data_IF_344176305048
#
_entry.id   IF_344176305048
#
_cell.length_a   1.000
_cell.length_b   1.000
_cell.length_c   1.000
_cell.angle_alpha   90.00
_cell.angle_beta   90.00
_cell.angle_gamma   90.00
#
_symmetry.space_group_name_H-M   'P 1'
#
loop_
_entity.id
_entity.type
_entity.pdbx_description
1 polymer ?
#
# COMPACT_ATOMS: atom_id res chain seq x y z
N UNK A 1 -3.99 -37.19 -0.05
CA UNK A 1 -4.25 -36.83 1.36
C UNK A 1 -3.16 -36.31 1.87
N UNK A 2 -2.97 -35.74 2.19
CA UNK A 2 -1.49 -35.11 3.52
C UNK A 2 -2.27 -35.41 4.71
N UNK A 3 -1.23 -36.74 5.42
CA UNK A 3 -1.87 -36.88 6.42
C UNK A 3 -1.97 -35.76 7.87
N UNK A 4 -3.20 -35.41 8.01
CA UNK A 4 -3.72 -34.23 8.97
C UNK A 4 -3.27 -34.73 10.32
N UNK A 5 -2.68 -35.40 10.64
CA UNK A 5 -2.65 -36.07 12.51
C UNK A 5 -1.19 -35.59 12.82
N UNK A 6 -0.28 -34.81 12.19
CA UNK A 6 0.86 -34.41 12.63
C UNK A 6 0.93 -33.03 13.10
N UNK A 7 0.60 -31.95 12.52
CA UNK A 7 0.33 -30.27 12.67
C UNK A 7 -0.33 -30.09 13.17
N UNK A 8 -0.08 -29.74 15.04
CA UNK A 8 -1.16 -29.46 16.04
C UNK A 8 -1.27 -28.20 15.72
N UNK A 9 -0.83 -26.99 14.94
CA UNK A 9 -0.81 -25.77 14.39
C UNK A 9 -2.67 -25.56 13.80
N UNK A 10 -3.30 -24.96 14.45
CA UNK A 10 -4.83 -24.73 13.99
C UNK A 10 -4.34 -23.95 12.54
N UNK A 11 -4.01 -22.69 12.40
CA UNK A 11 -3.44 -22.24 11.89
C UNK A 11 -3.37 -23.03 10.22
N UNK A 12 -1.70 -23.54 10.36
CA UNK A 12 -2.00 -24.66 9.04
C UNK A 12 -2.68 -25.28 8.62
N UNK A 13 -3.37 -26.25 9.96
CA UNK A 13 -4.59 -27.07 9.95
C UNK A 13 -5.65 -27.19 9.55
N UNK A 14 -6.28 -25.66 9.48
CA UNK A 14 -7.68 -25.40 9.22
C UNK A 14 -7.91 -24.37 9.10
N UNK A 15 -7.13 -23.23 8.95
CA UNK A 15 -7.51 -21.86 8.73
C UNK A 15 -6.58 -21.50 7.11
N UNK A 16 -5.40 -21.45 6.90
CA UNK A 16 -4.82 -21.71 5.86
C UNK A 16 -5.98 -22.72 4.67
N UNK A 17 -5.75 -23.44 5.05
CA UNK A 17 -7.03 -24.48 3.61
C UNK A 17 -7.92 -23.33 3.42
N UNK A 18 -8.71 -23.13 4.66
CA UNK A 18 -10.18 -22.65 4.68
C UNK A 18 -9.54 -21.47 3.29
N UNK A 19 -9.05 -20.68 4.20
CA UNK A 19 -8.85 -19.02 3.41
C UNK A 19 -8.08 -19.15 2.18
N UNK A 20 -7.70 -20.88 1.66
CA UNK A 20 -6.73 -20.78 0.33
C UNK A 20 -8.43 -21.11 -0.65
N UNK A 21 -9.23 -22.20 -0.01
CA UNK A 21 -10.11 -22.44 -0.48
C UNK A 21 -11.04 -21.06 -0.84
N UNK A 22 -11.15 -20.29 -0.18
CA UNK A 22 -12.11 -19.28 -0.40
C UNK A 22 -11.11 -18.46 -1.40
N UNK A 23 -10.28 -17.76 -1.24
CA UNK A 23 -9.70 -17.40 -2.42
C UNK A 23 -9.37 -17.62 -3.73
N UNK A 24 -9.21 -19.45 -4.25
CA UNK A 24 -9.55 -20.24 -5.00
C UNK A 24 -11.44 -19.72 -5.63
N UNK A 25 -12.22 -19.80 -4.76
CA UNK A 25 -13.56 -19.62 -5.28
C UNK A 25 -13.97 -18.84 -6.22
N UNK A 26 -13.18 -17.21 -5.03
CA UNK A 26 -13.17 -16.08 -5.64
C UNK A 26 -12.83 -15.82 -7.30
N UNK A 27 -11.28 -16.26 -7.20
CA UNK A 27 -10.52 -16.24 -8.59
C UNK A 27 -11.25 -17.49 -9.66
N UNK A 28 -11.90 -18.38 -9.21
CA UNK A 28 -12.38 -19.07 -10.30
C UNK A 28 -14.21 -18.79 -10.67
N UNK A 29 -14.50 -18.22 -9.95
CA UNK A 29 -15.81 -17.72 -10.00
C UNK A 29 -15.81 -16.12 -10.87
N UNK A 30 -14.78 -15.39 -10.33
CA UNK A 30 -14.87 -14.22 -11.18
C UNK A 30 -13.50 -13.97 -12.12
N UNK A 31 -13.12 -14.84 -12.56
CA UNK A 31 -11.99 -14.95 -12.72
C UNK A 31 -12.37 -15.53 -14.75
N UNK A 32 -11.15 -15.24 -15.55
CA UNK A 32 -11.79 -15.79 -16.55
C UNK A 32 -11.68 -17.02 -17.17
N UNK A 33 -12.40 -18.02 -16.67
CA UNK A 33 -12.83 -18.98 -16.94
C UNK A 33 -14.22 -19.42 -17.33
N UNK A 34 -14.74 -18.44 -17.04
CA UNK A 34 -16.15 -18.31 -17.03
C UNK A 34 -17.16 -17.81 -17.98
N UNK A 35 -18.45 -17.78 -18.29
CA UNK A 35 -19.35 -17.40 -19.63
C UNK A 35 -19.35 -16.24 -19.20
N UNK A 36 -20.04 -15.50 -19.99
CA UNK A 36 -20.27 -14.15 -20.18
C UNK A 36 -21.29 -13.63 -19.06
N UNK A 37 -22.43 -14.23 -18.72
CA UNK A 37 -23.50 -14.30 -18.16
C UNK A 37 -22.99 -14.29 -16.04
N UNK A 38 -21.19 -14.54 -15.76
CA UNK A 38 -21.35 -14.30 -14.42
C UNK A 38 -20.65 -13.11 -14.51
N UNK A 39 -20.84 -13.04 -12.73
CA UNK A 39 -19.55 -11.40 -12.12
C UNK A 39 -18.34 -11.33 -12.75
N UNK A 40 -18.02 -10.52 -13.27
CA UNK A 40 -16.71 -10.07 -14.00
C UNK A 40 -15.73 -9.88 -12.61
N UNK A 41 -14.18 -9.87 -12.65
CA UNK A 41 -13.56 -9.58 -11.54
C UNK A 41 -13.45 -8.38 -10.93
N UNK A 42 -13.75 -7.81 -10.25
CA UNK A 42 -13.79 -6.47 -9.58
C UNK A 42 -12.62 -5.88 -8.79
N UNK A 43 -12.91 -4.82 -8.75
CA UNK A 43 -11.95 -4.03 -7.36
C UNK A 43 -11.92 -4.69 -5.87
N UNK A 44 -13.47 -4.45 -5.31
CA UNK A 44 -13.63 -5.53 -4.07
C UNK A 44 -13.15 -6.72 -4.35
N UNK A 45 -12.90 -7.62 -4.85
CA UNK A 45 -12.59 -8.85 -4.91
C UNK A 45 -11.38 -8.75 -4.89
N UNK A 46 -10.54 -7.77 -5.74
CA UNK A 46 -8.72 -8.05 -5.38
C UNK A 46 -8.69 -7.16 -3.70
N UNK A 47 -9.43 -6.37 -3.61
CA UNK A 47 -9.24 -6.20 -2.49
C UNK A 47 -9.74 -6.81 -0.94
N UNK A 48 -10.28 -7.82 -1.44
CA UNK A 48 -10.54 -8.83 -0.55
C UNK A 48 -9.51 -9.99 -0.13
N UNK A 49 -8.99 -10.26 -1.46
CA UNK A 49 -8.14 -11.63 -1.99
C UNK A 49 -7.08 -11.42 -1.73
N UNK A 50 -6.16 -10.19 -1.98
CA UNK A 50 -4.88 -9.82 -1.79
C UNK A 50 -4.72 -9.69 -0.20
N UNK A 51 -5.06 -9.50 0.64
CA UNK A 51 -4.75 -9.26 2.11
C UNK A 51 -5.10 -10.46 2.70
N UNK A 52 -6.34 -11.53 2.74
CA UNK A 52 -5.95 -13.02 2.25
C UNK A 52 -4.43 -13.73 2.15
N UNK A 53 -4.55 -13.43 0.96
CA UNK A 53 -3.30 -14.24 0.01
C UNK A 53 -1.59 -13.66 1.44
N UNK A 54 -1.64 -12.50 1.69
CA UNK A 54 -0.99 -11.79 2.61
C UNK A 54 -0.96 -12.65 3.92
N UNK A 55 -1.72 -12.70 4.70
CA UNK A 55 -2.08 -13.46 5.53
C UNK A 55 -1.45 -14.96 5.71
N UNK A 56 -2.28 -15.56 4.64
CA UNK A 56 -2.14 -16.58 4.33
C UNK A 56 -0.25 -17.30 4.28
N UNK A 57 0.50 -16.21 3.10
CA UNK A 57 1.51 -16.15 3.13
C UNK A 57 2.95 -15.71 4.41
N UNK A 58 2.12 -15.07 5.54
CA UNK A 58 2.57 -14.50 6.60
C UNK A 58 2.80 -15.63 7.44
N UNK A 59 1.76 -16.59 7.62
CA UNK A 59 0.97 -17.53 8.72
C UNK A 59 2.23 -19.13 8.11
N UNK A 60 2.07 -18.90 6.60
CA UNK A 60 3.10 -19.83 6.27
C UNK A 60 4.94 -19.79 6.62
N UNK A 61 5.47 -18.37 6.60
CA UNK A 61 6.24 -17.86 6.90
C UNK A 61 6.56 -18.12 8.46
N UNK A 62 5.74 -17.82 9.62
CA UNK A 62 5.79 -17.84 10.69
C UNK A 62 6.19 -19.05 10.99
N UNK A 63 5.07 -20.15 10.72
CA UNK A 63 4.79 -21.44 10.79
C UNK A 63 6.99 -21.97 10.35
N UNK A 64 7.17 -21.59 8.91
CA UNK A 64 8.27 -22.20 8.71
C UNK A 64 9.72 -21.82 9.52
N UNK A 65 9.70 -20.77 9.89
CA UNK A 65 10.28 -20.13 11.00
C UNK A 65 10.11 -20.41 11.81
N UNK A 66 9.77 -21.62 12.34
CA UNK A 66 9.47 -22.16 13.59
C UNK A 66 9.79 -20.72 14.69
N UNK A 67 9.41 -19.38 14.74
CA UNK A 67 9.46 -18.65 16.04
C UNK A 67 10.88 -17.98 15.82
N UNK A 68 11.80 -17.93 14.63
CA UNK A 68 12.98 -16.88 14.25
C UNK A 68 13.08 -16.11 13.91
N UNK A 69 11.37 -15.67 13.49
CA UNK A 69 11.30 -14.25 12.94
C UNK A 69 9.96 -13.71 13.57
N UNK A 70 10.17 -12.21 14.17
CA UNK A 70 8.97 -11.81 14.53
C UNK A 70 8.18 -10.74 13.75
N UNK A 71 7.32 -10.91 14.05
CA UNK A 71 5.87 -10.62 13.61
C UNK A 71 6.41 -9.04 12.36
N UNK A 72 6.98 -8.02 13.14
CA UNK A 72 7.30 -7.13 12.57
C UNK A 72 8.54 -7.63 11.18
N UNK A 73 9.26 -8.30 11.37
CA UNK A 73 10.11 -8.67 10.50
C UNK A 73 9.49 -9.88 9.40
N UNK A 74 8.48 -10.25 9.88
CA UNK A 74 7.55 -11.23 8.36
C UNK A 74 6.89 -10.47 7.78
N UNK A 75 6.09 -9.39 8.56
CA UNK A 75 5.55 -8.09 7.69
C UNK A 75 6.34 -7.76 6.93
N UNK A 76 7.33 -6.84 6.98
CA UNK A 76 8.52 -6.63 6.15
C UNK A 76 8.66 -7.10 4.96
N UNK A 77 8.79 -8.45 4.96
CA UNK A 77 8.48 -9.41 3.85
C UNK A 77 7.90 -9.55 3.17
N UNK A 78 6.47 -9.61 3.99
CA UNK A 78 5.31 -10.02 3.18
C UNK A 78 4.96 -8.66 2.09
N UNK A 79 5.31 -7.55 3.31
CA UNK A 79 5.16 -5.93 1.79
C UNK A 79 6.02 -6.12 0.86
N UNK A 80 7.29 -6.44 0.76
CA UNK A 80 8.44 -6.38 0.02
C UNK A 80 7.81 -7.51 -0.86
N UNK A 81 7.11 -8.63 -0.84
CA UNK A 81 6.65 -9.66 -1.98
C UNK A 81 5.51 -9.61 -2.52
N UNK A 82 4.62 -8.51 -1.77
CA UNK A 82 3.38 -8.14 -2.59
C UNK A 82 2.92 -6.11 -2.80
N UNK A 83 4.34 -6.05 -2.37
CA UNK A 83 4.48 -4.25 -3.25
C UNK A 83 4.54 -4.51 -4.78
N UNK A 84 4.09 -3.84 -5.42
CA UNK A 84 3.90 -3.61 -6.92
C UNK A 84 5.15 -3.73 -7.67
N UNK A 85 5.53 -4.53 -8.63
CA UNK A 85 6.52 -4.74 -9.34
C UNK A 85 7.47 -3.33 -9.81
N UNK A 86 6.56 -2.14 -9.69
CA UNK A 86 6.96 -0.89 -10.01
C UNK A 86 6.41 0.16 -9.14
N UNK A 87 6.70 0.27 -7.63
CA UNK A 87 6.10 1.02 -6.44
C UNK A 87 5.84 2.39 -6.98
N UNK A 88 4.73 3.17 -6.74
CA UNK A 88 4.58 4.16 -6.95
C UNK A 88 5.90 5.40 -6.11
N UNK A 89 6.21 4.69 -5.06
CA UNK A 89 7.13 5.47 -3.71
C UNK A 89 8.37 4.45 -3.89
N UNK A 90 8.92 5.43 -3.59
CA UNK A 90 10.47 5.03 -3.22
C UNK A 90 11.11 5.60 -1.87
N UNK A 91 11.64 4.92 -1.04
CA UNK A 91 12.25 5.38 -0.15
C UNK A 91 13.75 5.26 0.34
N UNK A 92 14.53 6.39 0.26
CA UNK A 92 16.03 5.79 0.23
C UNK A 92 16.51 6.90 1.36
N UNK A 93 17.18 6.47 2.48
CA UNK A 93 17.49 6.98 3.68
C UNK A 93 16.65 8.08 4.05
N UNK A 94 15.47 7.83 4.37
CA UNK A 94 14.56 8.43 4.75
C UNK A 94 13.73 9.62 3.84
N UNK A 95 13.96 9.42 2.63
CA UNK A 95 14.00 10.49 1.64
C UNK A 95 13.07 10.26 0.82
N UNK A 96 11.93 10.38 0.62
CA UNK A 96 10.50 9.96 -0.14
C UNK A 96 10.77 10.23 -2.15
N UNK A 97 10.43 9.29 -2.47
CA UNK A 97 10.98 9.87 -4.10
C UNK A 97 9.38 9.04 -5.31
N UNK A 98 8.95 9.76 -5.66
CA UNK A 98 7.43 9.51 -6.60
C UNK A 98 8.05 9.15 -7.69
N UNK A 99 7.35 8.57 -8.07
CA UNK A 99 7.73 7.81 -9.81
C UNK A 99 6.62 9.08 -10.80
N UNK A 100 7.82 9.31 -11.43
CA UNK A 100 7.57 10.52 -12.15
C UNK A 100 6.57 10.49 -13.62
N UNK A 101 6.13 9.40 -13.77
CA UNK A 101 5.54 8.96 -14.07
C UNK A 101 3.78 9.52 -13.73
N UNK A 102 3.65 9.17 -12.51
CA UNK A 102 2.37 9.66 -11.76
C UNK A 102 2.16 10.80 -11.90
N UNK A 103 2.75 11.72 -11.77
CA UNK A 103 2.51 13.55 -11.82
C UNK A 103 3.14 14.21 -12.92
N UNK A 104 2.35 15.06 -13.16
CA UNK A 104 2.18 16.35 -13.75
C UNK A 104 2.90 17.72 -14.02
N UNK A 105 2.93 17.68 -12.44
CA UNK A 105 3.05 19.26 -11.83
C UNK A 105 3.95 18.73 -10.20
N UNK A 106 4.22 20.17 -9.76
CA UNK A 106 4.73 20.18 -8.40
C UNK A 106 3.80 20.11 -7.17
N UNK A 107 2.60 20.79 -7.42
CA UNK A 107 1.33 20.63 -7.03
C UNK A 107 0.83 18.61 -6.88
N UNK A 108 0.38 18.13 -7.51
CA UNK A 108 0.38 16.85 -7.94
C UNK A 108 1.39 15.90 -6.97
N UNK A 109 2.66 16.00 -7.50
CA UNK A 109 3.57 15.51 -6.62
C UNK A 109 3.76 15.71 -4.81
N UNK A 110 3.44 17.10 -4.33
CA UNK A 110 3.46 17.83 -3.08
C UNK A 110 2.19 16.78 -2.39
N UNK A 111 1.01 16.46 -3.14
CA UNK A 111 -0.26 15.60 -2.70
C UNK A 111 0.35 14.38 -2.58
N UNK A 112 1.05 13.59 -3.65
CA UNK A 112 1.34 12.12 -3.57
C UNK A 112 2.36 12.03 -2.33
N UNK A 113 3.58 12.85 -2.23
CA UNK A 113 4.17 12.86 -0.89
C UNK A 113 3.84 12.96 0.30
N UNK A 114 2.73 13.56 0.41
CA UNK A 114 1.97 14.20 1.51
C UNK A 114 1.42 12.70 1.63
N UNK A 115 0.55 11.91 0.73
CA UNK A 115 -0.16 10.97 1.10
C UNK A 115 0.50 9.85 1.67
N UNK A 116 1.98 9.63 0.94
CA UNK A 116 3.08 8.71 1.85
C UNK A 116 2.90 8.60 3.13
N UNK A 117 3.37 10.24 3.54
CA UNK A 117 3.59 10.07 4.80
C UNK A 117 2.62 10.28 5.83
N UNK A 118 1.21 10.87 5.15
CA UNK A 118 0.02 10.48 6.63
C UNK A 118 0.02 9.67 7.42
N UNK A 119 -0.28 9.21 8.46
CA UNK A 119 -0.74 10.99 9.02
C UNK A 119 -0.05 11.48 9.59
N UNK A 120 1.54 11.73 9.42
CA UNK A 120 2.48 12.03 10.46
C UNK A 120 2.56 13.96 9.22
N UNK A 121 2.55 14.86 10.22
CA UNK A 121 2.90 16.22 10.10
C UNK A 121 4.39 16.55 9.31
N UNK A 122 4.61 17.49 8.35
CA UNK A 122 6.38 17.48 7.74
C UNK A 122 6.18 19.10 7.83
N UNK A 123 7.41 19.57 7.98
CA UNK A 123 7.67 20.88 7.90
C UNK A 123 7.25 21.38 6.23
N UNK A 124 6.78 22.54 5.85
CA UNK A 124 7.17 23.16 4.29
C UNK A 124 8.28 23.07 3.88
N UNK A 125 9.55 23.33 4.36
CA UNK A 125 10.59 23.44 4.34
C UNK A 125 11.24 21.85 3.94
N UNK A 126 10.75 21.25 4.46
CA UNK A 126 10.89 19.48 4.53
C UNK A 126 10.32 19.04 3.01
N UNK A 127 8.98 19.39 2.55
CA UNK A 127 8.46 19.04 1.68
C UNK A 127 9.01 19.90 0.35
N UNK A 128 9.71 20.83 0.44
CA UNK A 128 10.07 22.08 -0.61
C UNK A 128 11.62 21.12 -0.80
N UNK A 129 12.31 20.32 0.01
CA UNK A 129 13.66 19.48 0.36
C UNK A 129 13.13 18.25 -0.66
N UNK A 130 12.11 17.61 -0.16
CA UNK A 130 11.12 16.80 -1.24
C UNK A 130 11.51 16.92 -2.79
N UNK A 131 10.85 17.90 -2.99
CA UNK A 131 10.79 18.47 -4.69
C UNK A 131 11.57 18.75 -5.15
N UNK A 132 12.76 19.63 -4.35
CA UNK A 132 13.82 19.83 -5.28
C UNK A 132 14.80 18.39 -5.74
N UNK A 133 14.50 17.28 -5.17
CA UNK A 133 14.78 16.19 -5.71
C UNK A 133 14.15 15.35 -7.06
N UNK A 134 12.89 16.05 -7.19
CA UNK A 134 12.01 15.81 -8.58
C UNK A 134 12.22 16.96 -9.08
N UNK A 135 13.47 17.35 -9.35
CA UNK A 135 14.00 18.73 -10.04
C UNK A 135 13.25 20.19 -9.94
N UNK A 136 11.87 20.33 -9.11
CA UNK A 136 11.02 21.33 -9.23
C UNK A 136 11.45 22.57 -8.02
N UNK A 137 11.70 23.83 -8.49
CA UNK A 137 11.94 24.90 -7.59
C UNK A 137 11.00 25.16 -6.68
N UNK A 138 11.55 25.73 -5.72
CA UNK A 138 10.70 26.39 -4.66
C UNK A 138 9.57 26.79 -4.77
N UNK A 139 9.42 27.99 -6.15
CA UNK A 139 8.43 28.91 -6.71
C UNK A 139 7.60 27.88 -6.81
N UNK A 140 7.45 26.28 -7.58
CA UNK A 140 6.69 25.79 -8.54
C UNK A 140 5.68 25.57 -7.56
N UNK A 141 5.40 25.39 -6.28
CA UNK A 141 4.09 24.93 -5.29
C UNK A 141 3.60 26.76 -4.58
N UNK A 142 2.68 26.64 -5.31
CA UNK A 142 1.99 27.84 -4.08
C UNK A 142 0.95 27.18 -3.38
N UNK A 143 1.48 27.03 -2.07
CA UNK A 143 0.50 26.49 -0.91
C UNK A 143 -0.49 27.14 -1.18
N UNK A 144 -1.48 28.34 -1.06
CA UNK A 144 -2.48 28.75 -1.06
C UNK A 144 -3.19 27.92 -2.07
N UNK A 145 -3.03 27.99 -3.74
CA UNK A 145 -3.82 26.82 -4.18
C UNK A 145 -3.94 25.66 -3.82
N UNK A 146 -3.40 25.21 -2.80
CA UNK A 146 -3.18 23.50 -1.86
C UNK A 146 -4.20 23.97 -0.62
N UNK A 147 -4.56 24.56 -0.31
CA UNK A 147 -5.41 25.21 1.44
C UNK A 147 -6.24 24.73 1.01
N UNK A 148 -6.96 24.07 -0.04
CA UNK A 148 -8.59 23.27 0.06
C UNK A 148 -7.85 21.77 0.37
N UNK A 149 -6.37 21.36 0.22
CA UNK A 149 -6.25 19.72 0.39
C UNK A 149 -5.53 19.51 1.43
N UNK A 150 -4.62 20.79 2.01
CA UNK A 150 -4.02 20.65 2.89
C UNK A 150 -4.38 21.52 4.06
N UNK A 151 -3.60 20.85 5.53
CA UNK A 151 -3.97 22.02 6.88
C UNK A 151 -2.19 22.02 6.78
N UNK A 152 -2.14 22.81 7.20
CA UNK A 152 -1.01 23.84 7.97
C UNK A 152 -1.58 25.20 8.98
N UNK A 153 -0.34 24.16 10.04
CA UNK A 153 -0.50 25.05 11.47
C UNK A 153 0.15 25.85 12.00
N UNK A 154 0.11 26.90 13.06
CA UNK A 154 1.13 28.06 12.78
C UNK A 154 3.16 27.71 13.20
N UNK A 155 3.12 26.67 13.17
CA UNK A 155 4.68 26.46 13.15
C UNK A 155 5.10 26.14 11.84
N UNK A 156 4.12 25.97 10.20
CA UNK A 156 4.38 25.57 9.31
C UNK A 156 4.54 24.94 8.82
N UNK A 157 3.72 23.24 9.80
CA UNK A 157 3.45 21.91 9.10
C UNK A 157 2.33 21.81 8.77
N UNK A 158 2.22 21.14 7.91
CA UNK A 158 1.52 20.46 6.80
C UNK A 158 1.18 19.07 7.14
N UNK A 159 -0.10 19.37 7.04
CA UNK A 159 -0.58 17.57 7.19
C UNK A 159 -1.98 17.88 6.14
N UNK A 160 -2.14 16.37 5.54
CA UNK A 160 -2.57 15.83 4.40
C UNK A 160 -4.23 16.17 4.72
N UNK A 161 -5.34 16.79 4.57
CA UNK A 161 -6.76 16.90 4.96
C UNK A 161 -7.07 15.68 3.80
N UNK A 162 -8.63 15.03 4.47
CA UNK A 162 -9.24 14.19 3.23
C UNK A 162 -9.53 14.39 1.79
N UNK A 163 -9.71 15.58 1.90
CA UNK A 163 -10.16 15.98 0.52
C UNK A 163 -8.51 16.23 -0.40
N UNK A 164 -7.66 16.06 0.14
CA UNK A 164 -6.57 15.98 -0.26
C UNK A 164 -5.93 14.32 -0.87
N UNK A 165 -6.48 13.47 0.29
CA UNK A 165 -5.85 12.49 0.12
C UNK A 165 -6.87 11.65 -1.05
N UNK A 166 -7.87 12.03 -0.71
CA UNK A 166 -9.09 11.52 -2.12
C UNK A 166 -8.46 12.32 -3.44
N UNK A 167 -7.33 13.19 -3.41
CA UNK A 167 -7.00 14.03 -4.60
C UNK A 167 -5.61 13.23 -5.18
N UNK A 168 -4.97 12.85 -4.31
CA UNK A 168 -3.94 11.94 -4.51
C UNK A 168 -3.79 10.43 -4.80
N UNK A 169 -5.34 9.74 -4.27
CA UNK A 169 -5.76 8.34 -4.73
C UNK A 169 -6.15 8.43 -6.62
N UNK A 170 -6.47 9.92 -7.12
CA UNK A 170 -7.28 10.14 -8.03
C UNK A 170 -5.79 10.19 -9.17
N UNK A 171 -4.67 10.50 -8.58
CA UNK A 171 -3.38 10.94 -9.63
C UNK A 171 -2.50 9.38 -9.82
#
# INVERSE_FOLDING_TARGET
QVATTAISDDGIRLQIPRASIFVYDIASNRGGRHDSDEVNANEMDSSTVLPVCSWVLAELFRFSAKNLMSIEETKKIIDSLTDRKYPIFEEIDGRIYVDSKKFKSAPECSLLILYKIYPKRISKDTLINFLKRHNFKQSAVKFERLSSYLDIDGNDNILLRATGRRKAEEI
#
